data_IF_601356354301
#
_entry.id   IF_601356354301
#
_cell.length_a   1.000
_cell.length_b   1.000
_cell.length_c   1.000
_cell.angle_alpha   90.00
_cell.angle_beta   90.00
_cell.angle_gamma   90.00
#
_symmetry.space_group_name_H-M   'P 1'
#
loop_
_entity.id
_entity.type
_entity.pdbx_description
1 polymer ?
#
# COMPACT_ATOMS: atom_id res chain seq x y z
N UNK A 1 53.94 -21.86 -63.34
CA UNK A 1 54.36 -23.50 -63.64
C UNK A 1 54.25 -24.48 -62.68
N UNK A 2 54.19 -25.08 -63.48
CA UNK A 2 52.88 -26.08 -62.15
C UNK A 2 52.36 -26.44 -61.22
N UNK A 3 53.91 -25.96 -60.88
CA UNK A 3 54.00 -26.34 -58.96
C UNK A 3 53.62 -25.01 -58.70
N UNK A 4 54.28 -23.86 -59.03
CA UNK A 4 53.43 -22.67 -58.83
C UNK A 4 51.98 -22.35 -58.66
N UNK A 5 51.53 -23.10 -60.00
CA UNK A 5 49.98 -22.81 -60.06
C UNK A 5 49.12 -23.63 -59.08
N UNK A 6 50.08 -24.61 -58.33
CA UNK A 6 49.42 -25.90 -57.41
C UNK A 6 49.34 -24.98 -55.99
N UNK A 7 50.74 -24.69 -55.99
CA UNK A 7 50.45 -23.81 -54.22
C UNK A 7 49.76 -22.68 -54.19
N UNK A 8 49.25 -22.26 -55.16
CA UNK A 8 48.53 -20.91 -55.54
C UNK A 8 46.79 -21.57 -55.29
N UNK A 9 46.88 -22.42 -55.93
CA UNK A 9 45.38 -23.19 -55.69
C UNK A 9 45.39 -23.79 -54.70
N UNK A 10 46.09 -24.39 -53.70
CA UNK A 10 46.03 -24.65 -52.24
C UNK A 10 45.82 -23.81 -51.27
N UNK A 11 46.46 -22.35 -51.88
CA UNK A 11 46.14 -21.53 -50.62
C UNK A 11 44.45 -20.96 -50.79
N UNK A 12 44.68 -20.59 -52.21
CA UNK A 12 42.64 -20.01 -52.37
C UNK A 12 42.12 -21.40 -51.86
N UNK A 13 42.14 -22.99 -51.54
CA UNK A 13 41.28 -23.85 -50.80
C UNK A 13 41.42 -23.74 -49.51
N UNK A 14 42.34 -23.10 -48.91
CA UNK A 14 42.61 -23.00 -47.75
C UNK A 14 41.81 -21.54 -47.37
N UNK A 15 42.13 -20.95 -48.14
CA UNK A 15 41.12 -19.32 -47.67
C UNK A 15 39.59 -19.85 -47.92
N UNK A 16 39.05 -20.30 -48.68
CA UNK A 16 37.97 -20.73 -49.12
C UNK A 16 37.60 -21.99 -47.62
N UNK A 17 38.01 -22.54 -46.99
CA UNK A 17 37.96 -23.85 -45.76
C UNK A 17 37.53 -22.21 -45.29
N UNK A 18 38.49 -21.66 -44.63
CA UNK A 18 38.94 -20.50 -43.41
C UNK A 18 37.30 -19.86 -43.34
N UNK A 19 36.87 -18.88 -44.84
CA UNK A 19 35.94 -18.51 -45.03
C UNK A 19 34.65 -19.56 -44.82
N UNK A 20 34.13 -20.32 -45.44
CA UNK A 20 33.23 -21.54 -44.99
C UNK A 20 33.29 -21.70 -43.22
N UNK A 21 34.28 -21.95 -42.77
CA UNK A 21 34.61 -22.31 -41.17
C UNK A 21 33.80 -20.88 -40.48
N UNK A 22 34.37 -20.16 -40.69
CA UNK A 22 33.73 -18.48 -40.09
C UNK A 22 32.37 -18.31 -41.01
N UNK A 23 31.65 -18.43 -41.55
CA UNK A 23 30.36 -18.06 -42.09
C UNK A 23 29.41 -19.29 -41.50
N UNK A 24 30.05 -20.91 -41.27
CA UNK A 24 28.97 -21.31 -40.19
C UNK A 24 29.25 -21.20 -39.07
N UNK A 25 30.28 -20.68 -38.11
CA UNK A 25 30.35 -20.17 -36.57
C UNK A 25 29.54 -19.13 -36.66
N UNK A 26 29.18 -18.17 -37.99
CA UNK A 26 28.43 -17.03 -37.51
C UNK A 26 26.92 -17.04 -38.01
N UNK A 27 26.68 -18.33 -38.42
CA UNK A 27 25.40 -18.28 -38.91
C UNK A 27 25.04 -19.56 -37.29
N UNK A 28 25.58 -20.26 -36.94
CA UNK A 28 25.54 -20.75 -35.19
C UNK A 28 25.06 -19.95 -34.51
N UNK A 29 25.84 -18.80 -34.27
CA UNK A 29 25.96 -17.62 -33.56
C UNK A 29 24.60 -16.78 -33.72
N UNK A 30 24.46 -16.61 -35.22
CA UNK A 30 23.01 -15.84 -35.25
C UNK A 30 21.83 -16.82 -34.71
N UNK A 31 22.03 -17.89 -34.83
CA UNK A 31 20.82 -18.74 -34.74
C UNK A 31 20.34 -19.06 -33.24
N UNK A 32 21.92 -18.74 -32.23
CA UNK A 32 21.87 -18.89 -30.88
C UNK A 32 21.18 -17.15 -30.06
N UNK A 33 21.70 -16.45 -31.43
CA UNK A 33 21.36 -14.67 -30.70
C UNK A 33 19.67 -14.50 -31.09
N UNK A 34 19.12 -15.27 -32.18
CA UNK A 34 17.69 -15.67 -32.39
C UNK A 34 16.86 -15.84 -30.99
N UNK A 35 16.93 -17.22 -31.09
CA UNK A 35 16.28 -18.02 -29.83
C UNK A 35 16.55 -17.47 -28.41
N UNK A 36 17.64 -16.82 -28.29
CA UNK A 36 17.61 -16.10 -26.94
C UNK A 36 16.58 -15.05 -27.42
N UNK A 37 16.74 -14.09 -28.40
CA UNK A 37 15.75 -12.98 -28.56
C UNK A 37 14.59 -13.51 -27.84
N UNK A 38 13.83 -14.56 -28.64
CA UNK A 38 12.88 -15.19 -28.81
C UNK A 38 11.88 -15.34 -27.28
N UNK A 39 13.44 -16.07 -26.33
CA UNK A 39 13.33 -16.65 -25.46
C UNK A 39 12.97 -15.65 -24.37
N UNK A 40 13.71 -14.43 -24.57
CA UNK A 40 13.66 -12.85 -23.68
C UNK A 40 12.32 -12.39 -24.13
N UNK A 41 12.07 -12.02 -25.22
CA UNK A 41 10.50 -11.42 -25.83
C UNK A 41 9.58 -12.33 -25.01
N UNK A 42 9.64 -13.58 -25.42
CA UNK A 42 8.40 -14.11 -24.50
C UNK A 42 8.38 -14.28 -22.91
N UNK A 43 9.63 -14.38 -22.18
CA UNK A 43 9.86 -14.01 -20.62
C UNK A 43 9.25 -12.85 -20.63
N UNK A 44 9.56 -11.29 -21.17
CA UNK A 44 9.37 -10.20 -20.74
C UNK A 44 7.81 -10.08 -21.14
N UNK A 45 7.17 -10.63 -22.29
CA UNK A 45 5.67 -11.02 -22.30
C UNK A 45 4.57 -11.81 -21.49
N UNK A 46 5.33 -12.51 -20.47
CA UNK A 46 4.84 -13.60 -19.95
C UNK A 46 4.76 -12.42 -18.29
N UNK A 47 5.74 -11.72 -17.96
CA UNK A 47 5.93 -10.71 -17.13
C UNK A 47 4.86 -9.57 -17.15
N UNK A 48 5.04 -9.01 -18.44
CA UNK A 48 3.76 -8.24 -18.77
C UNK A 48 2.75 -8.19 -18.39
N UNK A 49 2.07 -9.63 -18.79
CA UNK A 49 0.72 -10.55 -18.95
C UNK A 49 0.76 -10.23 -17.33
N UNK A 50 1.42 -10.85 -16.21
CA UNK A 50 0.96 -11.17 -14.94
C UNK A 50 0.83 -9.87 -14.52
N UNK A 51 1.89 -8.47 -14.31
CA UNK A 51 1.50 -7.00 -13.86
C UNK A 51 0.53 -6.59 -14.47
N UNK A 52 -0.35 -6.37 -15.66
CA UNK A 52 -1.65 -6.18 -15.63
C UNK A 52 -2.83 -6.95 -14.97
N UNK A 53 -2.81 -8.03 -15.22
CA UNK A 53 -3.33 -9.05 -13.99
C UNK A 53 -3.46 -9.04 -12.67
N UNK A 54 -1.76 -8.63 -12.20
CA UNK A 54 -2.10 -8.02 -10.50
C UNK A 54 -2.43 -6.81 -10.47
N UNK A 55 -2.35 -5.91 -11.50
CA UNK A 55 -2.66 -4.60 -11.40
C UNK A 55 -3.95 -4.55 -11.58
N UNK A 56 -4.77 -5.05 -12.40
CA UNK A 56 -6.30 -5.20 -12.32
C UNK A 56 -7.05 -6.10 -11.47
N UNK A 57 -6.48 -6.98 -10.89
CA UNK A 57 -7.08 -7.63 -9.42
C UNK A 57 -7.20 -7.21 -8.17
N UNK A 58 -6.19 -5.79 -8.25
CA UNK A 58 -6.26 -4.95 -7.20
C UNK A 58 -6.03 -3.53 -7.58
N UNK A 59 -7.01 -3.54 -8.79
CA UNK A 59 -7.26 -2.04 -8.93
C UNK A 59 -7.63 -0.76 -7.87
N UNK A 60 -8.74 -0.61 -7.43
CA UNK A 60 -9.16 -0.22 -6.04
C UNK A 60 -8.42 0.10 -5.20
N UNK A 61 -6.89 -0.33 -4.92
CA UNK A 61 -5.44 -0.04 -4.21
C UNK A 61 -4.72 0.02 -4.90
N UNK A 62 -4.81 -0.23 -6.17
CA UNK A 62 -3.27 0.53 -6.97
C UNK A 62 -3.15 1.52 -8.05
N UNK A 63 -2.50 2.80 -7.89
CA UNK A 63 -2.86 4.03 -8.44
C UNK A 63 -1.97 4.16 -9.73
N UNK A 64 -1.76 4.62 -10.48
CA UNK A 64 -2.00 4.42 -12.15
C UNK A 64 -0.39 4.95 -12.34
N UNK A 65 0.62 4.98 -11.39
CA UNK A 65 1.99 4.30 -11.73
C UNK A 65 2.36 3.23 -12.49
N UNK A 66 1.91 1.88 -11.83
CA UNK A 66 2.05 0.65 -12.26
C UNK A 66 1.46 1.11 -13.67
N UNK A 67 0.22 1.38 -13.69
CA UNK A 67 -0.05 1.14 -15.28
C UNK A 67 0.67 1.64 -16.00
N UNK A 68 1.22 3.21 -15.88
CA UNK A 68 2.16 3.94 -16.59
C UNK A 68 3.04 2.91 -17.06
N UNK A 69 4.13 2.46 -16.34
CA UNK A 69 5.53 1.24 -16.59
C UNK A 69 5.18 0.21 -17.17
N UNK A 70 3.55 -0.78 -17.00
CA UNK A 70 2.86 -1.20 -18.05
C UNK A 70 2.39 -0.64 -19.41
N UNK A 71 2.47 0.38 -19.51
CA UNK A 71 2.00 0.89 -20.69
C UNK A 71 3.34 0.65 -21.50
N UNK A 72 4.55 1.54 -21.12
CA UNK A 72 5.46 1.41 -21.80
C UNK A 72 6.05 0.27 -22.09
N UNK A 73 5.91 -0.98 -20.85
CA UNK A 73 6.66 -2.19 -21.06
C UNK A 73 6.07 -2.54 -22.26
N UNK A 74 4.71 -2.12 -22.24
CA UNK A 74 3.31 -2.78 -23.66
C UNK A 74 4.01 -2.05 -25.03
N UNK A 75 4.14 -0.92 -24.96
CA UNK A 75 5.04 -0.12 -26.26
C UNK A 75 6.55 -0.75 -26.74
N UNK A 76 7.13 -1.17 -25.85
CA UNK A 76 8.61 -2.05 -26.03
C UNK A 76 8.09 -3.28 -26.40
N UNK A 77 7.58 -4.35 -26.50
CA UNK A 77 7.01 -5.36 -26.58
C UNK A 77 6.18 -4.96 -27.87
N UNK A 78 5.52 -4.19 -28.05
CA UNK A 78 5.12 -4.16 -29.66
C UNK A 78 6.13 -3.85 -30.83
N UNK A 79 6.99 -2.58 -30.36
CA UNK A 79 8.21 -2.58 -31.12
C UNK A 79 9.04 -3.75 -31.20
N UNK A 80 9.53 -4.41 -30.42
CA UNK A 80 10.20 -5.67 -30.34
C UNK A 80 9.62 -6.60 -31.49
N UNK A 81 8.40 -6.63 -31.18
CA UNK A 81 7.40 -8.21 -32.00
C UNK A 81 7.23 -7.47 -33.66
N UNK A 82 7.16 -6.11 -33.75
CA UNK A 82 7.44 -5.47 -35.27
C UNK A 82 8.48 -6.04 -35.98
N UNK A 83 9.57 -5.19 -34.95
CA UNK A 83 11.24 -5.87 -35.31
C UNK A 83 11.42 -7.32 -35.96
N UNK A 84 10.95 -8.47 -35.33
CA UNK A 84 10.59 -9.39 -35.11
C UNK A 84 10.52 -10.11 -36.66
N UNK A 85 9.22 -9.37 -37.17
CA UNK A 85 8.19 -9.16 -38.74
C UNK A 85 8.98 -9.15 -39.54
N UNK A 86 10.19 -8.10 -39.39
CA UNK A 86 11.08 -7.50 -40.90
C UNK A 86 11.94 -8.89 -41.42
N UNK A 87 12.41 -7.92 -42.93
CA UNK A 87 13.38 -9.41 -43.62
C UNK A 87 14.68 -9.67 -43.18
N UNK A 88 15.01 -9.04 -42.34
CA UNK A 88 16.28 -8.91 -41.49
C UNK A 88 16.19 -7.88 -39.66
N UNK A 89 15.60 -8.98 -38.81
CA UNK A 89 15.30 -8.60 -37.21
C UNK A 89 17.27 -8.14 -36.95
N UNK A 90 16.65 -6.74 -36.23
CA UNK A 90 17.79 -6.65 -35.38
C UNK A 90 17.47 -7.18 -34.09
N UNK A 91 18.09 -8.57 -34.07
CA UNK A 91 18.09 -9.38 -32.41
C UNK A 91 18.61 -8.59 -31.44
N UNK A 92 19.51 -7.58 -31.67
CA UNK A 92 20.33 -7.00 -30.59
C UNK A 92 19.01 -5.94 -29.98
N UNK A 93 18.42 -4.96 -30.74
CA UNK A 93 17.20 -4.25 -30.58
C UNK A 93 16.38 -5.46 -29.98
N UNK A 94 15.57 -6.32 -30.66
CA UNK A 94 14.59 -7.15 -29.88
C UNK A 94 15.28 -7.61 -28.35
N UNK A 95 16.09 -8.59 -28.18
CA UNK A 95 16.66 -8.49 -26.88
C UNK A 95 17.06 -7.05 -25.95
N UNK A 96 17.42 -5.82 -26.30
CA UNK A 96 17.05 -4.78 -25.55
C UNK A 96 16.16 -4.24 -25.45
N UNK A 97 14.89 -4.19 -26.02
CA UNK A 97 13.86 -4.01 -25.56
C UNK A 97 12.61 -4.98 -24.70
N UNK A 98 13.44 -6.06 -25.03
CA UNK A 98 12.40 -7.49 -24.14
C UNK A 98 13.34 -7.06 -22.88
N UNK A 99 14.44 -6.88 -22.42
CA UNK A 99 14.83 -6.90 -20.94
C UNK A 99 14.46 -5.48 -20.32
N UNK A 100 14.34 -4.18 -21.33
CA UNK A 100 13.59 -3.18 -20.56
C UNK A 100 12.07 -3.43 -20.21
N UNK A 101 11.48 -3.48 -21.11
CA UNK A 101 9.93 -4.01 -21.19
C UNK A 101 10.08 -4.99 -19.27
N UNK A 102 10.63 -6.18 -19.88
CA UNK A 102 10.67 -6.68 -18.46
C UNK A 102 11.22 -5.78 -17.32
N UNK A 103 11.68 -5.26 -17.14
CA UNK A 103 12.25 -4.09 -15.98
C UNK A 103 11.26 -3.54 -15.56
N UNK A 104 10.65 -3.01 -16.66
CA UNK A 104 9.50 -2.16 -16.25
C UNK A 104 8.24 -2.93 -15.48
N UNK A 105 7.82 -4.25 -16.04
CA UNK A 105 6.61 -4.84 -15.57
C UNK A 105 6.92 -5.35 -14.53
N UNK A 106 8.41 -5.96 -14.00
CA UNK A 106 9.01 -6.35 -12.95
C UNK A 106 8.94 -4.95 -11.65
N UNK A 107 8.84 -3.46 -11.98
CA UNK A 107 8.72 -2.28 -11.44
C UNK A 107 7.18 -1.91 -11.28
N UNK A 108 6.59 -2.27 -12.42
CA UNK A 108 5.00 -2.24 -12.04
C UNK A 108 4.64 -3.00 -10.97
N UNK A 109 4.84 -4.49 -10.82
CA UNK A 109 4.58 -5.05 -9.88
C UNK A 109 4.60 -5.08 -8.51
N UNK A 110 5.97 -4.66 -8.35
CA UNK A 110 6.75 -3.99 -7.33
C UNK A 110 5.82 -3.10 -6.37
N UNK A 111 5.95 -1.92 -7.17
CA UNK A 111 4.96 -0.82 -6.94
C UNK A 111 3.52 -1.16 -6.33
N UNK A 112 2.82 -1.56 -7.39
CA UNK A 112 1.81 -2.55 -7.14
C UNK A 112 1.76 -3.01 -5.64
N UNK A 113 2.29 -4.10 -5.76
CA UNK A 113 2.16 -4.78 -4.41
C UNK A 113 3.12 -3.82 -2.93
N UNK A 114 3.82 -2.80 -3.11
CA UNK A 114 4.17 -1.56 -2.03
C UNK A 114 2.61 -0.82 -1.97
N UNK A 115 1.82 -0.74 -2.74
CA UNK A 115 0.77 0.27 -2.95
C UNK A 115 -0.43 -0.71 -1.96
N UNK A 116 -0.61 -1.82 -2.37
CA UNK A 116 -1.93 -2.63 -1.85
C UNK A 116 -0.85 -3.24 -0.35
N UNK A 117 -0.12 -3.28 0.29
CA UNK A 117 0.85 -3.55 1.48
C UNK A 117 0.53 -2.03 2.11
N UNK A 118 1.10 -0.98 1.82
CA UNK A 118 0.67 0.39 2.37
C UNK A 118 -1.05 0.46 2.22
N UNK A 119 -1.72 0.12 1.72
CA UNK A 119 -3.69 0.43 2.06
C UNK A 119 -3.82 -0.81 3.18
N UNK A 120 -3.54 -2.01 3.38
CA UNK A 120 -3.49 -2.98 3.82
C UNK A 120 -3.33 -2.41 5.61
N UNK A 121 -2.17 -1.83 5.55
CA UNK A 121 -1.52 -1.36 6.97
C UNK A 121 -1.82 -0.46 7.26
N UNK A 122 -2.99 0.72 6.30
CA UNK A 122 -3.77 1.74 7.31
C UNK A 122 -4.85 1.30 7.12
N UNK A 123 -6.26 -0.05 6.36
CA UNK A 123 -6.78 -0.67 7.13
C UNK A 123 -6.39 -1.18 8.29
N UNK A 124 -5.64 -2.02 8.92
CA UNK A 124 -5.24 -2.45 10.06
C UNK A 124 -5.40 -1.32 11.34
N UNK A 125 -4.27 -0.42 10.82
CA UNK A 125 -4.66 0.89 11.80
C UNK A 125 -5.73 1.49 11.99
N UNK A 126 -6.49 1.30 11.34
CA UNK A 126 -7.62 2.07 11.28
C UNK A 126 -8.99 1.52 11.98
N UNK A 127 -8.40 0.34 12.30
CA UNK A 127 -9.43 -0.66 12.73
C UNK A 127 -8.92 -1.22 14.18
N UNK A 128 -7.79 -0.83 14.37
CA UNK A 128 -7.06 -1.17 16.18
C UNK A 128 -7.53 0.53 16.45
N UNK A 129 -7.37 1.24 16.07
CA UNK A 129 -8.13 2.90 16.24
C UNK A 129 -9.52 3.06 16.67
N UNK A 130 -10.18 2.24 15.80
CA UNK A 130 -11.53 2.08 15.94
C UNK A 130 -11.68 1.31 17.27
N UNK A 131 -11.29 0.03 17.40
CA UNK A 131 -11.85 -0.65 17.99
C UNK A 131 -11.10 0.31 19.85
N UNK A 132 -10.05 0.93 19.99
CA UNK A 132 -9.75 1.85 20.91
C UNK A 132 -10.84 2.78 21.31
N UNK A 133 -10.99 4.01 20.67
CA UNK A 133 -11.77 5.05 19.98
C UNK A 133 -12.92 4.18 21.10
N UNK A 134 -13.78 3.52 20.52
CA UNK A 134 -14.96 2.98 20.94
C UNK A 134 -15.19 2.15 22.37
N UNK A 135 -13.76 1.80 22.72
CA UNK A 135 -13.70 1.63 24.34
C UNK A 135 -13.79 2.26 25.00
N UNK A 136 -13.26 3.32 24.98
CA UNK A 136 -12.37 3.97 25.81
C UNK A 136 -14.16 5.31 25.58
N UNK A 137 -14.79 5.48 24.38
CA UNK A 137 -16.32 5.64 24.68
C UNK A 137 -17.26 5.16 25.33
N UNK A 138 -17.37 3.82 25.60
CA UNK A 138 -17.66 3.27 26.14
C UNK A 138 -17.62 2.85 27.78
N UNK A 139 -16.37 3.31 27.79
CA UNK A 139 -15.86 3.25 29.81
C UNK A 139 -16.49 4.64 30.04
N UNK A 140 -16.56 5.93 29.30
CA UNK A 140 -17.07 6.98 29.48
C UNK A 140 -18.92 6.55 29.69
N UNK A 141 -19.10 6.49 29.00
CA UNK A 141 -20.67 6.24 28.61
C UNK A 141 -21.07 5.26 30.29
N UNK A 142 -20.73 4.10 30.69
CA UNK A 142 -20.37 3.55 31.53
C UNK A 142 -20.29 4.20 32.70
N UNK A 143 -19.56 5.44 33.47
CA UNK A 143 -19.05 5.58 34.21
C UNK A 143 -20.05 7.10 34.44
N UNK A 144 -20.60 7.81 33.01
CA UNK A 144 -21.49 8.80 33.14
C UNK A 144 -22.88 8.52 33.64
N UNK A 145 -23.24 6.95 33.59
CA UNK A 145 -24.41 6.62 33.46
C UNK A 145 -24.44 5.60 35.06
N UNK A 146 -23.48 5.67 35.85
CA UNK A 146 -23.20 5.48 37.04
C UNK A 146 -23.45 6.55 38.12
N UNK A 147 -22.76 7.64 37.71
CA UNK A 147 -22.48 9.11 38.01
C UNK A 147 -23.38 10.23 37.86
N UNK A 148 -24.37 10.02 37.07
CA UNK A 148 -24.96 10.91 36.72
C UNK A 148 -25.58 12.26 37.34
N UNK A 149 -26.35 12.11 38.72
CA UNK A 149 -25.95 12.98 39.52
C UNK A 149 -24.96 13.93 40.30
N UNK A 150 -23.60 13.23 40.13
CA UNK A 150 -22.20 13.77 40.56
C UNK A 150 -21.49 14.15 39.81
N UNK A 151 -22.22 14.65 38.90
CA UNK A 151 -21.67 14.98 37.29
C UNK A 151 -21.63 16.52 37.06
N UNK A 152 -20.64 17.03 36.35
CA UNK A 152 -21.22 18.53 35.99
C UNK A 152 -21.90 18.59 35.21
N UNK A 153 -22.79 19.61 35.22
CA UNK A 153 -24.27 19.87 34.76
C UNK A 153 -24.31 19.83 32.69
N UNK A 154 -22.90 19.97 31.94
CA UNK A 154 -22.48 20.27 30.95
C UNK A 154 -22.17 18.79 30.19
N UNK A 155 -22.31 17.56 31.13
CA UNK A 155 -21.54 17.13 30.75
C UNK A 155 -22.29 15.64 29.76
N UNK A 156 -23.60 16.09 29.41
CA UNK A 156 -24.07 15.28 28.26
C UNK A 156 -24.03 15.67 27.29
N UNK A 157 -23.49 17.30 27.00
CA UNK A 157 -23.13 18.25 25.99
C UNK A 157 -21.69 17.69 25.40
N UNK A 158 -21.29 17.40 26.27
CA UNK A 158 -19.17 17.16 26.05
C UNK A 158 -19.94 15.28 25.71
N UNK A 159 -20.28 14.38 25.81
CA UNK A 159 -20.31 13.05 25.39
C UNK A 159 -20.99 12.92 24.55
N UNK A 160 -22.04 13.45 23.76
CA UNK A 160 -22.80 14.00 22.71
C UNK A 160 -21.65 14.48 21.62
N UNK A 161 -20.97 15.43 22.08
CA UNK A 161 -19.92 16.08 20.56
C UNK A 161 -18.92 14.89 20.78
N UNK A 162 -18.29 13.94 22.31
CA UNK A 162 -17.30 12.79 21.50
C UNK A 162 -17.67 11.95 20.70
N UNK A 163 -19.12 11.43 20.67
CA UNK A 163 -19.93 10.34 20.43
C UNK A 163 -20.39 10.96 18.74
N UNK A 164 -20.35 12.28 18.42
CA UNK A 164 -20.25 12.72 17.09
C UNK A 164 -19.30 12.92 16.15
N UNK A 165 -17.86 12.54 17.04
CA UNK A 165 -16.65 12.97 16.53
C UNK A 165 -16.35 11.78 16.10
N UNK A 166 -16.80 10.52 16.90
CA UNK A 166 -16.75 8.80 16.79
C UNK A 166 -18.03 8.31 15.37
N UNK A 167 -18.91 9.44 15.41
CA UNK A 167 -19.57 8.88 14.12
C UNK A 167 -18.90 9.21 12.62
N UNK A 168 -18.08 10.30 12.33
CA UNK A 168 -17.19 11.25 11.93
C UNK A 168 -16.19 10.55 11.22
N UNK A 169 -15.67 9.56 12.36
CA UNK A 169 -14.72 8.82 12.16
C UNK A 169 -14.95 7.40 11.45
N UNK A 170 -16.07 6.88 11.73
CA UNK A 170 -16.94 5.91 10.82
C UNK A 170 -17.20 6.29 10.04
N UNK A 171 -17.55 7.74 9.32
CA UNK A 171 -18.15 7.84 8.12
C UNK A 171 -16.52 8.03 7.05
N UNK A 172 -16.13 8.39 7.80
CA UNK A 172 -14.81 8.41 7.11
C UNK A 172 -14.08 7.19 6.98
N UNK A 173 -14.07 5.96 7.49
CA UNK A 173 -13.64 4.49 7.36
C UNK A 173 -14.80 3.68 6.14
N UNK A 174 -16.24 4.09 6.20
CA UNK A 174 -17.08 3.78 5.58
C UNK A 174 -16.38 4.83 3.93
N UNK A 175 -16.53 5.71 4.00
CA UNK A 175 -16.24 6.30 2.79
C UNK A 175 -14.84 6.11 1.73
N UNK A 176 -13.72 5.28 2.71
CA UNK A 176 -12.80 4.77 2.43
C UNK A 176 -13.28 3.33 1.66
N UNK A 177 -13.88 2.76 2.30
CA UNK A 177 -14.75 1.24 1.02
C UNK A 177 -15.45 1.09 0.09
N UNK A 178 -15.96 2.56 0.07
CA UNK A 178 -16.31 3.02 -1.22
C UNK A 178 -15.42 3.86 -2.38
N UNK A 179 -14.28 4.51 -2.06
CA UNK A 179 -13.15 5.25 -2.82
C UNK A 179 -12.17 3.99 -2.65
N UNK A 180 -11.85 4.57 -4.23
CA UNK A 180 -10.28 4.03 -5.12
C UNK A 180 -9.28 4.82 -5.00
N UNK A 181 -7.77 4.47 -4.80
CA UNK A 181 -6.86 4.68 -5.07
C UNK A 181 -6.37 5.57 -4.39
N UNK A 182 -5.68 6.84 -4.23
CA UNK A 182 -5.62 8.72 -3.29
C UNK A 182 -6.76 8.52 -2.49
N UNK A 183 -8.03 8.75 -2.91
CA UNK A 183 -8.95 8.92 -2.32
C UNK A 183 -9.65 7.76 -1.30
N UNK A 184 -9.72 6.50 -1.39
CA UNK A 184 -9.61 5.44 -0.67
C UNK A 184 -8.50 5.60 0.74
N UNK A 185 -6.90 5.95 -0.20
CA UNK A 185 -6.11 6.35 1.19
C UNK A 185 -6.27 7.25 1.81
N UNK A 186 -6.45 8.55 1.38
CA UNK A 186 -7.01 9.48 2.11
C UNK A 186 -8.15 9.30 3.13
N UNK A 187 -8.96 8.76 2.75
CA UNK A 187 -10.39 8.39 3.96
C UNK A 187 -9.98 7.46 4.65
N UNK A 188 -8.73 6.60 4.50
CA UNK A 188 -8.34 5.54 5.65
C UNK A 188 -7.61 6.71 6.53
N UNK A 189 -6.87 7.55 5.95
CA UNK A 189 -5.84 8.49 6.91
C UNK A 189 -6.67 9.29 8.13
N UNK A 190 -7.82 9.83 7.10
CA UNK A 190 -8.86 10.73 7.94
C UNK A 190 -9.38 9.94 9.25
N UNK A 191 -10.04 8.31 8.92
CA UNK A 191 -10.25 7.45 9.42
C UNK A 191 -9.54 7.03 11.24
N UNK A 192 -8.33 7.21 10.86
CA UNK A 192 -7.05 6.72 11.72
C UNK A 192 -7.09 7.71 12.54
N UNK A 193 -6.97 8.95 12.00
CA UNK A 193 -6.92 10.16 13.00
C UNK A 193 -8.27 10.50 13.87
N UNK A 194 -9.39 10.56 12.70
CA UNK A 194 -10.45 10.71 13.76
C UNK A 194 -11.00 9.63 14.65
N UNK A 195 -10.57 8.72 14.86
CA UNK A 195 -10.35 8.00 16.06
C UNK A 195 -9.55 7.31 16.65
N UNK A 196 -8.16 8.08 16.14
CA UNK A 196 -7.03 8.38 17.43
C UNK A 196 -7.21 9.85 18.19
N UNK A 197 -7.80 10.86 17.66
CA UNK A 197 -8.55 12.12 18.27
C UNK A 197 -9.47 11.64 19.37
N UNK A 198 -10.68 10.70 18.91
CA UNK A 198 -11.52 10.71 19.68
C UNK A 198 -11.19 9.58 21.12
N UNK A 199 -9.71 8.66 21.07
CA UNK A 199 -9.54 8.48 22.13
C UNK A 199 -9.10 9.35 22.86
N UNK A 200 -8.13 10.35 22.54
CA UNK A 200 -7.57 11.45 23.07
C UNK A 200 -8.34 12.22 24.38
N UNK A 201 -9.48 12.83 23.28
CA UNK A 201 -10.48 13.76 23.98
C UNK A 201 -11.41 12.90 24.85
N UNK A 202 -11.77 11.64 24.66
CA UNK A 202 -12.29 10.35 25.28
C UNK A 202 -11.21 10.42 26.83
N UNK A 203 -9.90 10.73 26.77
CA UNK A 203 -9.21 10.24 27.99
C UNK A 203 -8.97 11.57 28.51
N UNK A 204 -9.20 12.42 27.89
CA UNK A 204 -9.20 13.91 29.20
C UNK A 204 -10.59 14.19 29.50
N UNK A 205 -11.63 13.49 28.50
CA UNK A 205 -12.96 14.21 29.16
C UNK A 205 -13.38 12.87 30.54
N UNK A 206 -12.82 11.52 30.53
CA UNK A 206 -12.73 10.81 31.28
C UNK A 206 -12.07 11.40 32.63
N UNK A 207 -10.69 11.66 32.43
CA UNK A 207 -10.02 12.57 33.66
C UNK A 207 -10.69 13.38 34.09
N UNK A 208 -11.17 14.61 33.63
CA UNK A 208 -11.90 15.78 34.06
C UNK A 208 -13.28 15.33 34.71
N UNK A 209 -14.04 14.28 34.15
CA UNK A 209 -15.38 13.98 34.84
C UNK A 209 -14.98 13.34 36.08
N UNK A 210 -13.80 12.53 36.12
CA UNK A 210 -13.28 11.61 37.15
C UNK A 210 -12.93 12.84 38.17
N UNK A 211 -12.17 13.82 38.09
CA UNK A 211 -11.63 14.74 39.01
C UNK A 211 -12.90 15.46 39.84
N UNK A 212 -13.67 15.71 38.92
CA UNK A 212 -15.39 16.70 39.28
C UNK A 212 -15.90 15.48 40.37
N UNK A 213 -16.06 14.21 39.98
CA UNK A 213 -16.73 13.16 41.00
C UNK A 213 -16.07 13.16 42.06
N UNK A 214 -14.57 13.29 42.45
CA UNK A 214 -13.35 13.18 43.24
C UNK A 214 -14.07 14.04 44.16
N UNK A 215 -14.17 15.71 43.49
CA UNK A 215 -13.96 16.84 44.58
C UNK A 215 -15.77 16.62 45.19
N UNK A 216 -16.68 16.16 44.59
CA UNK A 216 -18.07 15.93 44.76
C UNK A 216 -17.84 15.00 46.12
N UNK A 217 -17.16 13.92 46.25
CA UNK A 217 -17.55 12.78 46.73
C UNK A 217 -16.40 13.42 48.21
N UNK A 218 -15.57 13.89 47.99
CA UNK A 218 -14.66 14.95 48.77
C UNK A 218 -15.50 16.03 49.81
N UNK A 219 -16.23 16.95 49.49
CA UNK A 219 -17.20 17.67 50.02
C UNK A 219 -18.18 17.02 50.73
N UNK A 220 -19.22 15.40 49.91
CA UNK A 220 -19.78 14.70 51.05
C UNK A 220 -19.14 14.34 52.36
N UNK A 221 -18.54 13.86 52.42
CA UNK A 221 -17.70 13.25 53.06
C UNK A 221 -17.60 14.38 54.32
N UNK A 222 -17.28 15.83 54.21
CA UNK A 222 -17.06 16.52 54.99
C UNK A 222 -18.08 17.06 55.39
N UNK A 223 -19.35 17.18 54.98
CA UNK A 223 -20.66 17.66 55.03
C UNK A 223 -20.92 16.67 56.07
N UNK A 224 -20.52 15.53 56.02
CA UNK A 224 -21.25 14.21 56.99
C UNK A 224 -20.63 14.22 58.29
N UNK A 225 -19.29 14.85 58.39
CA UNK A 225 -18.64 14.94 59.16
C UNK A 225 -18.60 16.11 60.15
N UNK A 226 -19.64 17.22 59.61
CA UNK A 226 -19.91 18.28 60.32
C UNK A 226 -21.26 18.40 60.67
N UNK A 227 -22.16 17.64 60.09
CA UNK A 227 -23.78 17.37 60.38
C UNK A 227 -23.37 16.48 61.72
N UNK A 228 -22.19 15.10 61.83
CA UNK A 228 -22.48 14.55 63.10
C UNK A 228 -22.27 15.29 64.27
N UNK A 229 -21.20 15.95 64.21
CA UNK A 229 -20.32 16.82 65.13
C UNK A 229 -21.33 17.53 65.58
N UNK A 230 -22.29 18.24 64.37
CA UNK A 230 -23.39 19.32 64.86
C UNK A 230 -24.25 19.07 66.01
N UNK A 231 -25.08 17.13 65.45
CA UNK A 231 -25.95 16.55 66.10
C UNK A 231 -25.28 15.97 67.48
N UNK A 232 -23.91 15.60 67.40
CA UNK A 232 -23.59 15.61 68.75
C UNK A 232 -23.45 16.84 69.96
N UNK A 233 -23.03 17.68 69.15
CA UNK A 233 -23.07 19.05 69.96
C UNK A 233 -24.34 19.38 70.68
N UNK A 234 -25.53 19.10 69.79
CA UNK A 234 -27.00 19.32 69.70
C UNK A 234 -27.07 18.53 71.62
N UNK A 235 -26.93 16.93 70.98
CA UNK A 235 -27.14 16.24 72.22
C UNK A 235 -26.49 16.02 73.37
N UNK A 236 -25.26 17.34 73.67
CA UNK A 236 -24.64 17.60 74.65
C UNK A 236 -24.96 18.61 75.31
N UNK A 237 -25.80 19.42 74.97
CA UNK A 237 -26.56 20.83 75.47
C UNK A 237 -28.01 20.60 75.96
#
# INVERSE_FOLDING_TARGET
>A
GAKGDLDAAEERLSFARTLIDTILQRLKDLQAARDAARAELAAAQADFDAGWQYVHSNDPDVGKNPEQALAQAGALLKEANAELQQARPNWLAIVKQALEANRLADQAIANARGEVAAMNALREQAQRAQQLAAGEVQKINQFVGLHENDLPGDTPERLAALQAELQAAYAALQAAERSEETARANNLRNAVQGYTDVAQHAEQLYSALYEAFQQLDQLRHELAREVEAAERALAQA
#
